data_IF_866814567793
#
_entry.id   IF_866814567793
#
_cell.length_a   1.000
_cell.length_b   1.000
_cell.length_c   1.000
_cell.angle_alpha   90.00
_cell.angle_beta   90.00
_cell.angle_gamma   90.00
#
_symmetry.space_group_name_H-M   'P 1'
#
loop_
_entity.id
_entity.type
_entity.pdbx_description
1 polymer ?
#
# COMPACT_ATOMS: atom_id res chain seq x y z
N UNK A 1 -2.23 52.71 -20.29
CA UNK A 1 -2.56 51.91 -19.48
C UNK A 1 -1.24 51.18 -18.77
N UNK A 2 -1.31 51.60 -17.57
CA UNK A 2 0.14 50.95 -16.57
C UNK A 2 -0.61 49.57 -16.16
N UNK A 3 0.32 48.59 -16.75
CA UNK A 3 -0.43 46.88 -16.42
C UNK A 3 0.82 46.54 -15.10
N UNK A 4 0.04 46.81 -14.28
CA UNK A 4 1.22 46.59 -13.05
C UNK A 4 0.77 44.93 -12.46
N UNK A 5 2.20 44.15 -12.81
CA UNK A 5 1.36 42.52 -12.84
C UNK A 5 2.08 41.77 -11.32
N UNK A 6 1.33 42.50 -10.73
CA UNK A 6 1.80 41.93 -8.79
C UNK A 6 2.21 40.61 -8.96
N UNK A 7 3.17 40.15 -9.16
CA UNK A 7 3.54 38.59 -9.05
C UNK A 7 3.46 38.38 -7.88
N UNK A 8 2.80 37.82 -6.59
CA UNK A 8 3.20 37.12 -5.17
C UNK A 8 3.71 36.21 -5.55
N UNK A 9 5.05 35.84 -5.37
CA UNK A 9 5.81 34.51 -5.39
C UNK A 9 5.74 34.25 -3.96
N UNK A 10 5.07 33.45 -3.93
CA UNK A 10 4.78 32.26 -2.60
C UNK A 10 5.83 31.30 -2.88
N UNK A 11 6.40 31.27 -1.74
CA UNK A 11 7.69 30.62 -1.77
C UNK A 11 6.66 28.59 -1.61
N UNK A 12 7.14 28.00 -3.02
CA UNK A 12 6.39 26.33 -3.06
C UNK A 12 8.20 25.65 -3.38
N UNK A 13 7.78 24.90 -2.03
CA UNK A 13 9.06 24.44 -2.33
C UNK A 13 8.70 22.86 -2.98
N UNK A 14 9.37 22.75 -4.18
CA UNK A 14 9.22 21.37 -4.74
C UNK A 14 10.82 20.37 -4.16
N UNK A 15 10.19 19.37 -4.65
CA UNK A 15 11.18 17.99 -4.29
C UNK A 15 11.17 17.01 -5.58
N UNK A 16 12.25 16.91 -5.98
CA UNK A 16 12.23 15.30 -7.24
C UNK A 16 13.31 14.19 -6.78
N UNK A 17 12.56 13.24 -6.80
CA UNK A 17 13.02 11.57 -6.51
C UNK A 17 13.02 11.21 -7.48
N UNK A 18 13.85 10.04 -7.82
CA UNK A 18 13.46 9.31 -7.84
C UNK A 18 14.34 7.16 -7.50
N UNK A 19 13.43 6.61 -8.40
CA UNK A 19 14.13 4.70 -8.29
C UNK A 19 14.63 4.42 -9.46
N UNK A 20 15.24 3.62 -9.41
CA UNK A 20 16.20 3.41 -10.68
C UNK A 20 16.45 1.82 -10.34
N UNK A 21 16.50 1.05 -10.93
CA UNK A 21 16.88 -0.69 -10.62
C UNK A 21 16.75 -1.35 -12.36
N UNK A 22 17.99 -1.92 -12.38
CA UNK A 22 18.07 -3.11 -13.66
C UNK A 22 17.99 -4.42 -13.08
N UNK A 23 17.95 -5.27 -13.49
CA UNK A 23 17.85 -6.62 -13.30
C UNK A 23 18.40 -7.51 -14.89
N UNK A 24 18.89 -8.43 -14.38
CA UNK A 24 19.26 -9.73 -15.74
C UNK A 24 18.99 -11.11 -15.17
N UNK A 25 18.16 -11.94 -15.69
CA UNK A 25 17.78 -13.74 -15.86
C UNK A 25 18.51 -14.01 -16.96
N UNK A 26 18.85 -15.14 -16.73
CA UNK A 26 19.40 -16.49 -17.60
C UNK A 26 18.22 -17.61 -17.69
N UNK A 27 18.11 -18.03 -18.84
CA UNK A 27 16.99 -18.87 -19.14
C UNK A 27 17.85 -20.25 -19.63
N UNK A 28 17.77 -21.55 -19.26
CA UNK A 28 18.06 -22.46 -20.33
C UNK A 28 16.69 -22.99 -21.17
N UNK A 29 15.91 -22.53 -20.94
CA UNK A 29 14.31 -23.57 -21.34
C UNK A 29 13.75 -21.98 -22.07
N UNK A 30 13.91 -21.66 -22.99
CA UNK A 30 13.98 -20.77 -24.16
C UNK A 30 12.86 -20.81 -25.05
N UNK A 31 12.11 -19.95 -25.19
CA UNK A 31 10.67 -20.33 -25.94
C UNK A 31 11.47 -19.91 -27.94
N UNK A 32 10.91 -20.81 -28.70
CA UNK A 32 11.68 -20.86 -30.19
C UNK A 32 11.85 -19.23 -30.51
N UNK A 33 13.14 -18.69 -30.79
CA UNK A 33 13.27 -17.52 -31.06
C UNK A 33 13.28 -16.23 -30.30
N UNK A 34 13.60 -16.89 -29.19
CA UNK A 34 13.86 -15.76 -27.79
C UNK A 34 15.62 -16.14 -27.70
N UNK A 35 16.06 -14.84 -26.59
CA UNK A 35 17.54 -14.94 -26.41
C UNK A 35 17.51 -15.72 -24.80
N UNK A 36 17.97 -16.13 -24.58
CA UNK A 36 18.67 -16.71 -23.31
C UNK A 36 18.90 -16.01 -21.80
N UNK A 37 19.15 -14.60 -22.50
CA UNK A 37 19.09 -13.67 -21.84
C UNK A 37 18.18 -12.66 -21.76
N UNK A 38 17.58 -12.30 -20.92
CA UNK A 38 16.53 -11.23 -20.43
C UNK A 38 17.45 -9.83 -19.72
N UNK A 39 17.27 -9.00 -19.84
CA UNK A 39 17.72 -7.85 -18.96
C UNK A 39 16.15 -6.58 -19.03
N UNK A 40 16.50 -6.28 -17.73
CA UNK A 40 14.69 -5.36 -17.28
C UNK A 40 15.87 -4.12 -17.01
N UNK A 41 15.43 -2.74 -17.27
CA UNK A 41 15.47 -1.52 -16.45
C UNK A 41 14.71 -0.92 -16.49
N UNK A 42 14.77 -0.25 -15.15
CA UNK A 42 13.13 0.63 -15.14
C UNK A 42 13.63 1.78 -14.05
N UNK A 43 12.58 2.34 -13.92
CA UNK A 43 12.92 4.05 -13.69
C UNK A 43 11.43 4.71 -13.09
N UNK A 44 11.35 4.94 -11.91
CA UNK A 44 10.07 5.55 -11.41
C UNK A 44 10.58 7.11 -10.86
N UNK A 45 10.25 7.97 -11.68
CA UNK A 45 10.41 9.24 -11.65
C UNK A 45 9.10 9.97 -10.39
N UNK A 46 9.25 10.47 -9.58
CA UNK A 46 8.73 11.57 -8.61
C UNK A 46 9.21 12.92 -8.22
N UNK A 47 7.61 13.71 -8.47
CA UNK A 47 7.79 14.78 -8.30
C UNK A 47 6.42 15.35 -7.52
N UNK A 48 7.00 15.77 -5.99
CA UNK A 48 5.94 16.47 -5.01
C UNK A 48 6.43 17.92 -5.31
N UNK A 49 5.10 18.44 -4.81
CA UNK A 49 4.82 19.74 -4.64
C UNK A 49 4.40 20.40 -3.01
N UNK A 50 4.74 20.69 -2.56
CA UNK A 50 4.07 21.04 -1.19
C UNK A 50 4.15 23.19 -1.13
N UNK A 51 3.13 22.98 0.17
CA UNK A 51 2.64 24.29 0.46
C UNK A 51 2.71 24.47 1.74
N UNK A 52 3.18 24.90 2.65
CA UNK A 52 2.89 25.38 3.85
C UNK A 52 2.02 26.00 3.76
N UNK A 53 1.22 26.06 5.16
CA UNK A 53 -0.35 27.07 5.25
C UNK A 53 -0.30 27.47 6.45
N UNK A 54 -0.49 29.33 7.03
CA UNK A 54 -1.21 28.94 8.04
C UNK A 54 -1.79 27.94 9.62
N UNK A 55 -1.10 27.72 10.75
CA UNK A 55 -1.39 27.00 12.05
C UNK A 55 -1.08 25.76 11.30
N UNK A 56 -0.08 25.39 11.38
CA UNK A 56 0.38 23.87 10.83
C UNK A 56 -0.38 23.38 10.14
N UNK A 57 -0.89 23.97 8.80
CA UNK A 57 -1.38 23.18 7.88
C UNK A 57 -0.48 22.93 6.88
N UNK A 58 -0.84 21.95 5.78
CA UNK A 58 0.14 21.32 4.86
C UNK A 58 -1.14 20.96 3.74
N UNK A 59 -0.67 21.79 2.77
CA UNK A 59 -1.28 21.47 1.12
C UNK A 59 0.04 20.62 0.09
N UNK A 60 -0.46 19.33 -0.04
CA UNK A 60 1.28 18.72 -1.00
C UNK A 60 0.22 17.80 -2.24
N UNK A 61 1.01 17.37 -2.58
CA UNK A 61 0.76 16.73 -4.20
C UNK A 61 1.89 16.01 -4.57
N UNK A 62 1.53 14.76 -4.95
CA UNK A 62 2.66 13.73 -5.71
C UNK A 62 2.31 13.38 -6.90
N UNK A 63 3.33 12.54 -8.53
CA UNK A 63 3.00 12.70 -9.03
C UNK A 63 4.25 11.65 -9.37
N UNK A 64 3.99 10.44 -9.52
CA UNK A 64 4.70 9.26 -10.01
C UNK A 64 4.84 8.77 -10.99
N UNK A 65 5.37 8.27 -12.12
CA UNK A 65 5.09 7.39 -13.77
C UNK A 65 6.02 6.22 -13.43
N UNK A 66 5.93 4.79 -13.44
CA UNK A 66 6.65 3.90 -13.74
C UNK A 66 7.21 3.48 -15.31
N UNK A 67 8.20 3.63 -15.44
CA UNK A 67 8.83 3.21 -16.95
C UNK A 67 9.86 2.29 -16.65
N UNK A 68 8.97 1.43 -16.96
CA UNK A 68 10.15 -0.45 -17.29
C UNK A 68 9.88 -1.53 -18.68
N UNK A 69 11.37 -1.31 -18.63
CA UNK A 69 11.50 -2.12 -19.99
C UNK A 69 12.28 -3.38 -19.78
N UNK A 70 11.73 -4.63 -20.43
CA UNK A 70 12.11 -5.47 -20.05
C UNK A 70 12.90 -6.45 -22.00
N UNK A 71 13.62 -7.09 -21.50
CA UNK A 71 14.27 -7.04 -22.86
C UNK A 71 14.90 -8.61 -23.46
N UNK A 72 14.66 -9.19 -24.28
CA UNK A 72 15.25 -10.59 -24.70
C UNK A 72 16.19 -10.78 -25.54
N UNK A 73 17.55 -10.61 -25.23
CA UNK A 73 18.42 -10.09 -25.85
C UNK A 73 18.19 -8.73 -26.57
N UNK A 74 18.26 -8.51 -27.73
CA UNK A 74 18.28 -6.86 -28.43
C UNK A 74 16.49 -6.83 -28.83
N UNK A 75 15.62 -7.51 -28.56
CA UNK A 75 14.72 -7.32 -28.95
C UNK A 75 13.42 -7.04 -27.21
N UNK A 76 12.66 -6.02 -27.49
CA UNK A 76 12.19 -5.34 -26.74
C UNK A 76 10.63 -6.21 -25.97
N UNK A 77 10.49 -6.57 -25.29
CA UNK A 77 9.33 -8.24 -25.14
C UNK A 77 8.42 -7.33 -24.28
N UNK A 78 8.31 -6.19 -22.85
CA UNK A 78 7.91 -5.96 -22.04
C UNK A 78 8.19 -4.20 -21.91
N UNK A 79 7.13 -3.32 -22.19
CA UNK A 79 6.76 -1.75 -21.91
C UNK A 79 5.77 -1.57 -21.04
N UNK A 80 6.25 -0.99 -20.12
CA UNK A 80 5.17 -0.43 -18.89
C UNK A 80 5.34 0.53 -18.99
N UNK A 81 4.80 1.95 -19.22
CA UNK A 81 4.65 3.03 -19.11
C UNK A 81 3.53 3.58 -18.14
N UNK A 82 2.99 3.79 -17.26
CA UNK A 82 1.65 4.24 -16.43
C UNK A 82 1.86 4.68 -15.40
N UNK A 83 1.20 5.50 -15.07
CA UNK A 83 1.04 6.78 -13.65
C UNK A 83 0.98 5.29 -12.18
N UNK A 84 2.44 5.40 -11.07
CA UNK A 84 2.60 5.19 -10.59
C UNK A 84 1.85 5.38 -9.13
N UNK A 85 1.81 6.69 -9.15
CA UNK A 85 0.66 7.27 -7.92
C UNK A 85 0.76 8.83 -8.48
N UNK A 86 -0.21 9.17 -8.22
CA UNK A 86 -0.92 10.57 -8.23
C UNK A 86 -2.12 11.00 -7.77
N UNK A 87 -1.80 12.09 -6.19
CA UNK A 87 -2.44 12.73 -4.93
C UNK A 87 -2.41 13.85 -4.91
N UNK A 88 -3.38 14.36 -4.05
CA UNK A 88 -3.53 15.62 -3.46
C UNK A 88 -3.95 15.33 -1.88
N UNK A 89 -2.87 15.84 -0.94
CA UNK A 89 -3.60 15.93 0.15
C UNK A 89 -3.55 17.27 0.77
N UNK A 90 -4.29 17.17 1.93
CA UNK A 90 -4.53 18.57 3.28
C UNK A 90 -4.15 17.68 4.24
N UNK A 91 -3.44 18.17 5.10
CA UNK A 91 -3.09 17.83 6.23
C UNK A 91 -2.90 18.92 7.67
N UNK A 92 -3.04 18.50 8.59
CA UNK A 92 -3.08 19.79 9.99
C UNK A 92 -2.85 18.58 11.28
N UNK A 93 -2.68 19.27 12.33
CA UNK A 93 -2.80 18.36 13.23
C UNK A 93 -3.63 17.64 13.66
N UNK A 94 -5.19 17.73 13.60
CA UNK A 94 -5.87 16.54 13.63
C UNK A 94 -6.44 15.89 12.61
N UNK A 95 -6.33 16.18 11.18
CA UNK A 95 -6.99 15.91 10.10
C UNK A 95 -6.03 15.86 8.71
N UNK A 96 -5.91 15.05 8.29
CA UNK A 96 -5.27 14.36 7.38
C UNK A 96 -6.20 14.31 5.93
N UNK A 97 -6.38 14.60 5.23
CA UNK A 97 -7.17 14.26 3.70
C UNK A 97 -6.54 13.95 2.48
N UNK A 98 -6.82 12.68 2.05
CA UNK A 98 -6.25 12.57 1.04
C UNK A 98 -6.81 11.86 -0.41
N UNK A 99 -7.05 12.60 -1.66
CA UNK A 99 -7.37 11.86 -3.03
C UNK A 99 -6.87 11.76 -4.09
N UNK A 100 -6.69 10.30 -4.55
CA UNK A 100 -5.97 10.10 -6.34
C UNK A 100 -5.66 8.62 -5.84
N UNK A 101 -4.86 8.17 -6.47
CA UNK A 101 -3.80 6.75 -6.43
C UNK A 101 -2.88 7.28 -5.67
N UNK A 102 -3.38 6.49 -4.79
CA UNK A 102 -2.50 6.31 -3.49
C UNK A 102 -2.07 4.73 -2.87
N UNK A 103 -1.05 4.68 -2.14
CA UNK A 103 -0.42 3.52 -1.32
C UNK A 103 -1.83 3.42 -0.25
N UNK A 104 -2.66 2.76 0.24
CA UNK A 104 -3.34 2.20 1.31
C UNK A 104 -3.17 1.49 1.97
N UNK A 105 -2.00 1.19 2.88
CA UNK A 105 -1.42 -0.09 3.60
C UNK A 105 -1.71 0.14 4.68
N UNK A 106 -2.56 -0.98 6.15
CA UNK A 106 -2.91 -0.97 7.23
C UNK A 106 -2.15 -2.23 8.13
N UNK A 107 -1.94 -2.46 9.57
CA UNK A 107 -1.21 -3.50 10.31
C UNK A 107 0.26 -3.88 10.36
N UNK A 108 0.35 -3.97 11.47
CA UNK A 108 1.74 -4.20 11.96
C UNK A 108 2.79 -6.05 11.32
N UNK A 109 1.87 -6.50 10.30
CA UNK A 109 2.72 -7.93 9.50
C UNK A 109 4.22 -7.20 8.66
N UNK A 110 4.74 -7.53 8.53
CA UNK A 110 6.00 -7.27 7.79
C UNK A 110 6.20 -7.62 6.41
N UNK A 111 5.73 -9.37 6.08
CA UNK A 111 5.75 -9.84 5.44
C UNK A 111 5.10 -10.43 5.21
N UNK A 112 4.21 -11.38 5.85
CA UNK A 112 2.70 -12.46 6.00
C UNK A 112 1.82 -10.95 6.19
N UNK A 113 1.08 -11.04 5.20
CA UNK A 113 -0.46 -9.70 6.37
C UNK A 113 -1.47 -10.09 5.96
N UNK A 114 -2.52 -10.46 6.58
CA UNK A 114 -3.79 -10.60 6.59
C UNK A 114 -4.65 -9.40 6.06
N UNK A 115 -3.65 -8.30 6.50
CA UNK A 115 -4.27 -6.94 6.48
C UNK A 115 -3.73 -6.14 4.45
N UNK A 116 -3.25 -7.26 4.20
CA UNK A 116 -2.34 -6.37 2.50
C UNK A 116 -3.94 -6.44 2.06
N UNK A 117 -5.05 -5.71 2.40
CA UNK A 117 -6.21 -5.40 1.52
C UNK A 117 -6.48 -4.33 0.46
N UNK A 118 -5.39 -4.09 0.08
CA UNK A 118 -5.41 -3.23 -1.46
C UNK A 118 -3.81 -3.18 -1.71
N UNK A 119 -2.95 -4.03 -1.39
CA UNK A 119 -1.12 -3.84 -1.56
C UNK A 119 -0.93 -4.98 -2.41
N UNK A 120 -0.03 -4.64 -3.67
CA UNK A 120 0.46 -5.88 -4.25
C UNK A 120 1.64 -6.15 -3.86
N UNK A 121 1.91 -6.19 -2.56
CA UNK A 121 3.08 -6.13 -1.89
C UNK A 121 4.03 -7.79 -2.38
N UNK A 122 5.37 -7.74 -3.50
CA UNK A 122 6.05 -9.10 -4.05
C UNK A 122 7.27 -8.82 -3.19
N UNK A 123 7.72 -10.03 -2.26
CA UNK A 123 8.86 -10.06 -2.31
C UNK A 123 10.24 -10.31 -3.22
N UNK A 124 9.81 -10.68 -4.10
CA UNK A 124 10.51 -10.96 -5.54
C UNK A 124 10.91 -9.56 -6.35
N UNK A 125 9.95 -8.43 -6.31
CA UNK A 125 9.99 -7.24 -6.30
C UNK A 125 11.07 -6.61 -5.88
N UNK A 126 12.53 -6.11 -6.72
CA UNK A 126 13.37 -5.30 -6.06
C UNK A 126 13.15 -4.11 -5.95
N UNK A 127 12.25 -3.74 -6.24
CA UNK A 127 11.47 -1.97 -5.64
C UNK A 127 10.85 -1.55 -4.43
N UNK A 128 10.39 -2.77 -3.89
CA UNK A 128 9.63 -3.01 -3.02
C UNK A 128 8.42 -1.85 -3.04
N UNK A 129 8.04 -1.50 -4.31
CA UNK A 129 7.18 -1.12 -4.43
C UNK A 129 5.91 -2.01 -4.81
N UNK A 130 4.29 -1.11 -4.25
CA UNK A 130 3.09 -1.86 -4.41
C UNK A 130 2.05 -1.04 -5.48
N UNK A 131 0.91 -1.49 -5.89
CA UNK A 131 0.56 -0.63 -6.74
C UNK A 131 -0.61 0.11 -5.70
N UNK A 132 -1.11 1.30 -6.80
CA UNK A 132 -2.06 1.82 -5.80
C UNK A 132 -3.37 1.21 -5.77
N UNK A 133 -4.44 2.59 -5.40
CA UNK A 133 -5.77 2.19 -5.47
C UNK A 133 -6.25 3.60 -5.34
N UNK A 134 -7.01 4.02 -6.76
CA UNK A 134 -8.11 5.12 -6.64
C UNK A 134 -8.86 5.73 -5.30
N UNK A 135 -8.37 6.41 -4.55
CA UNK A 135 -9.11 6.51 -2.93
C UNK A 135 -9.50 7.91 -2.75
N UNK A 136 -10.28 8.36 -2.33
CA UNK A 136 -10.48 9.53 -1.42
C UNK A 136 -10.49 8.51 -0.03
N UNK A 137 -9.44 9.66 0.92
CA UNK A 137 -9.43 8.86 2.63
C UNK A 137 -9.39 10.44 2.95
N UNK A 138 -9.86 10.08 4.58
CA UNK A 138 -10.09 11.05 5.22
C UNK A 138 -8.97 10.15 6.68
N UNK A 139 -8.45 10.98 7.51
CA UNK A 139 -8.06 10.34 8.71
C UNK A 139 -8.29 11.37 9.81
N UNK A 140 -8.74 11.24 11.03
CA UNK A 140 -8.97 12.13 11.95
C UNK A 140 -8.38 11.76 13.33
N UNK A 141 -8.15 12.90 13.62
CA UNK A 141 -6.79 12.49 15.23
C UNK A 141 -7.55 12.94 16.20
N UNK A 142 -8.52 12.77 17.25
CA UNK A 142 -9.86 13.17 17.97
C UNK A 142 -8.31 13.50 19.05
N UNK A 143 -7.42 12.76 19.47
CA UNK A 143 -6.01 12.41 20.05
C UNK A 143 -4.85 12.22 20.23
N UNK A 144 -3.93 12.37 21.00
CA UNK A 144 -2.50 11.86 20.46
C UNK A 144 -2.63 10.18 20.47
N UNK A 145 -3.73 9.16 21.09
CA UNK A 145 -3.34 8.14 21.12
C UNK A 145 -4.61 7.28 20.41
N UNK A 146 -5.51 8.34 19.42
CA UNK A 146 -6.75 7.65 18.79
C UNK A 146 -6.68 8.16 17.05
N UNK A 147 -6.71 7.60 16.14
CA UNK A 147 -6.64 7.74 14.71
C UNK A 147 -7.98 6.80 15.02
N UNK A 148 -9.05 7.26 13.58
CA UNK A 148 -10.01 6.94 13.10
C UNK A 148 -10.11 7.30 11.65
N UNK A 149 -9.96 6.64 10.53
CA UNK A 149 -10.00 6.70 9.27
C UNK A 149 -10.79 6.00 8.60
N UNK A 150 -11.32 6.77 7.31
CA UNK A 150 -12.22 6.50 6.66
C UNK A 150 -11.81 6.51 5.10
N UNK A 151 -12.55 5.44 4.08
CA UNK A 151 -11.73 5.92 3.01
C UNK A 151 -13.12 5.45 2.35
N UNK A 152 -12.52 5.87 0.72
CA UNK A 152 -13.49 5.02 -0.47
C UNK A 152 -12.72 4.78 -1.49
N UNK A 153 -13.05 3.77 -2.29
CA UNK A 153 -12.33 3.43 -3.47
C UNK A 153 -12.88 3.29 -4.40
N UNK A 154 -12.72 3.84 -5.62
CA UNK A 154 -13.13 3.57 -6.83
C UNK A 154 -12.70 2.34 -7.72
N UNK A 155 -13.40 1.22 -8.12
CA UNK A 155 -12.70 0.46 -9.16
C UNK A 155 -12.57 0.76 -10.41
N UNK A 156 -11.80 -0.35 -11.30
CA UNK A 156 -11.91 -0.11 -12.48
C UNK A 156 -12.93 -0.36 -13.23
N UNK A 157 -14.31 -0.70 -12.61
CA UNK A 157 -15.65 -0.98 -13.26
C UNK A 157 -16.37 0.02 -12.69
N UNK A 158 -15.96 1.52 -11.87
CA UNK A 158 -16.94 2.24 -11.15
C UNK A 158 -17.73 1.61 -9.96
N UNK A 159 -16.79 0.51 -9.35
CA UNK A 159 -17.75 0.49 -8.28
C UNK A 159 -17.26 0.82 -6.95
N UNK A 160 -17.93 1.31 -5.96
CA UNK A 160 -17.72 2.76 -5.15
C UNK A 160 -17.46 1.44 -3.95
N UNK A 161 -16.25 0.96 -3.37
CA UNK A 161 -16.19 0.18 -2.00
C UNK A 161 -16.10 1.26 -1.10
N UNK A 162 -16.03 0.93 0.46
CA UNK A 162 -15.75 2.22 1.47
C UNK A 162 -15.34 1.62 2.70
N UNK A 163 -14.56 1.68 3.25
CA UNK A 163 -14.26 1.38 4.34
C UNK A 163 -13.98 2.23 5.94
N UNK A 164 -13.38 2.02 6.78
CA UNK A 164 -13.10 2.51 8.35
C UNK A 164 -12.05 1.69 8.91
N UNK A 165 -11.63 2.68 9.34
CA UNK A 165 -10.19 1.76 10.99
C UNK A 165 -10.66 2.68 12.02
N UNK A 166 -10.52 2.36 12.87
CA UNK A 166 -10.17 2.73 14.27
C UNK A 166 -8.93 2.28 15.02
N UNK A 167 -7.81 3.22 15.07
CA UNK A 167 -6.21 2.40 15.40
C UNK A 167 -6.20 3.39 17.18
N UNK A 168 -6.07 2.60 18.27
CA UNK A 168 -5.61 2.95 19.31
C UNK A 168 -4.36 2.52 19.82
N UNK A 169 -3.44 3.67 20.41
CA UNK A 169 -2.31 3.39 20.71
C UNK A 169 -2.36 3.55 22.39
N UNK A 170 -1.43 2.75 23.15
CA UNK A 170 -1.63 2.35 24.85
C UNK A 170 -0.57 1.89 24.97
N UNK A 171 0.02 1.92 26.59
CA UNK A 171 1.04 1.65 27.26
C UNK A 171 1.39 0.01 26.79
N UNK A 172 -0.15 -0.72 26.49
CA UNK A 172 0.17 -2.28 26.14
C UNK A 172 0.01 -2.32 24.61
N UNK A 173 0.26 -1.76 23.94
CA UNK A 173 0.39 -1.72 22.25
C UNK A 173 -0.66 -1.10 21.61
N UNK A 174 -0.38 -1.29 20.29
CA UNK A 174 -1.34 -0.94 19.17
C UNK A 174 -2.01 -1.50 18.98
N UNK A 175 -3.93 -0.79 19.14
CA UNK A 175 -4.61 -1.94 18.53
C UNK A 175 -5.16 -1.03 17.00
N UNK A 176 -5.75 -2.34 16.22
CA UNK A 176 -6.46 -1.97 14.75
C UNK A 176 -7.50 -2.51 15.26
N UNK A 177 -8.96 -1.56 14.51
CA UNK A 177 -10.12 -2.27 14.09
C UNK A 177 -10.31 -1.61 12.71
N UNK A 178 -10.36 -2.73 11.84
CA UNK A 178 -11.10 -2.49 10.36
C UNK A 178 -12.51 -3.10 9.57
N UNK A 179 -13.14 -2.02 9.22
CA UNK A 179 -14.12 -2.96 8.54
C UNK A 179 -13.94 -2.13 6.71
N UNK A 180 -14.54 -3.24 6.02
CA UNK A 180 -14.60 -3.01 4.59
C UNK A 180 -15.56 -3.36 4.14
N UNK A 181 -16.47 -2.56 2.89
CA UNK A 181 -17.73 -3.31 1.90
C UNK A 181 -17.33 -3.29 0.64
N UNK A 182 -17.13 -4.06 -0.27
CA UNK A 182 -17.06 -4.08 -1.83
C UNK A 182 -18.38 -4.85 -2.51
N UNK A 183 -19.23 -3.84 -2.76
CA UNK A 183 -20.42 -4.27 -3.92
C UNK A 183 -20.10 -4.93 -5.10
N UNK A 184 -18.58 -5.19 -5.33
CA UNK A 184 -17.95 -5.52 -6.67
C UNK A 184 -18.34 -6.90 -6.44
N UNK A 185 -18.68 -7.45 -7.91
CA UNK A 185 -19.04 -9.20 -8.51
C UNK A 185 -17.42 -9.73 -9.07
N UNK A 186 -16.44 -8.15 -9.26
CA UNK A 186 -15.73 -8.61 -10.16
C UNK A 186 -14.73 -9.43 -9.11
N UNK A 187 -14.06 -10.58 -9.88
CA UNK A 187 -13.03 -11.20 -9.63
C UNK A 187 -11.61 -10.52 -8.78
N UNK A 188 -11.90 -10.67 -7.42
CA UNK A 188 -10.39 -9.68 -7.00
C UNK A 188 -9.84 -10.67 -5.92
N UNK A 189 -8.79 -10.84 -6.23
CA UNK A 189 -7.67 -11.51 -5.41
C UNK A 189 -7.58 -10.56 -3.95
N UNK A 190 -7.22 -11.31 -2.89
CA UNK A 190 -7.61 -10.77 -1.58
C UNK A 190 -5.86 -10.59 -1.46
N UNK A 191 -5.33 -9.37 -1.50
CA UNK A 191 -3.92 -9.34 -1.01
C UNK A 191 -2.97 -10.05 -1.25
N UNK A 192 -1.85 -10.95 -0.37
CA UNK A 192 -0.74 -11.60 -0.79
C UNK A 192 -1.55 -13.05 -0.96
N UNK A 193 -2.91 -13.46 -0.48
CA UNK A 193 -3.17 -14.93 -0.28
C UNK A 193 -3.59 -14.67 -2.37
N UNK A 194 -4.09 -16.16 -2.33
CA UNK A 194 -4.40 -16.84 -3.42
C UNK A 194 -5.74 -17.18 -3.44
N UNK A 195 -6.64 -16.54 -2.71
CA UNK A 195 -7.88 -16.73 -2.53
C UNK A 195 -8.56 -15.51 -3.27
N UNK A 196 -9.21 -16.24 -4.08
CA UNK A 196 -10.17 -15.22 -4.80
C UNK A 196 -11.47 -14.85 -4.80
N UNK A 197 -12.46 -13.88 -4.50
CA UNK A 197 -13.51 -13.65 -4.46
C UNK A 197 -14.35 -12.52 -5.71
N UNK A 198 -15.20 -13.44 -6.03
CA UNK A 198 -16.05 -12.42 -7.06
C UNK A 198 -17.34 -12.20 -7.58
N UNK A 199 -17.32 -12.07 -5.85
CA UNK A 199 -18.94 -11.73 -5.50
C UNK A 199 -18.48 -10.31 -4.26
N UNK A 200 -20.07 -9.27 -4.08
CA UNK A 200 -19.59 -8.74 -2.65
C UNK A 200 -19.95 -9.23 -2.04
N UNK A 201 -19.12 -8.50 -0.79
CA UNK A 201 -18.04 -8.80 0.25
C UNK A 201 -18.38 -7.95 1.13
N UNK A 202 -17.89 -8.43 2.69
CA UNK A 202 -17.91 -7.62 3.57
C UNK A 202 -16.14 -8.29 4.32
N UNK A 203 -15.25 -7.02 4.75
CA UNK A 203 -13.87 -7.79 5.46
C UNK A 203 -13.87 -7.30 6.55
N UNK A 204 -13.96 -7.58 7.83
CA UNK A 204 -13.68 -7.10 9.10
C UNK A 204 -11.87 -7.44 9.74
N UNK A 205 -11.52 -6.87 10.24
CA UNK A 205 -10.38 -6.91 10.59
C UNK A 205 -9.91 -6.82 12.46
N UNK A 206 -9.24 -7.45 12.99
CA UNK A 206 -8.46 -7.14 14.13
C UNK A 206 -7.23 -7.05 13.75
N UNK A 207 -6.48 -5.92 14.89
CA UNK A 207 -4.80 -6.67 14.81
C UNK A 207 -4.04 -5.67 15.82
N UNK A 208 -3.32 -6.32 16.17
CA UNK A 208 -2.42 -5.93 17.58
C UNK A 208 -0.93 -5.75 17.47
N UNK A 209 0.00 -4.80 17.91
CA UNK A 209 1.47 -5.13 17.93
C UNK A 209 1.62 -4.15 19.15
N UNK A 210 2.77 -5.35 19.94
CA UNK A 210 3.87 -5.00 21.01
C UNK A 210 5.01 -4.53 20.95
N UNK A 211 5.74 -3.65 21.07
CA UNK A 211 6.98 -3.79 20.81
C UNK A 211 7.61 -3.59 22.31
N UNK A 212 7.87 -4.81 22.82
CA UNK A 212 8.36 -5.11 24.27
C UNK A 212 9.94 -5.28 24.31
N UNK A 213 10.54 -6.36 25.34
CA UNK A 213 11.66 -6.74 25.15
C UNK A 213 11.71 -7.58 23.73
N UNK A 214 11.04 -8.45 23.43
CA UNK A 214 10.58 -8.89 22.13
C UNK A 214 8.95 -8.62 21.50
N UNK A 215 9.24 -8.22 20.24
CA UNK A 215 8.72 -7.55 19.32
C UNK A 215 7.20 -8.51 18.94
N UNK A 216 6.03 -8.09 19.13
CA UNK A 216 4.92 -9.46 19.19
C UNK A 216 3.88 -8.30 17.89
N UNK A 217 3.18 -8.99 17.31
CA UNK A 217 1.84 -8.94 16.48
C UNK A 217 0.87 -10.05 15.94
N UNK A 218 -0.17 -9.69 15.94
CA UNK A 218 -1.42 -10.63 15.05
C UNK A 218 -2.13 -9.13 13.99
N UNK A 219 -2.47 -10.36 13.40
CA UNK A 219 -3.54 -9.64 12.51
C UNK A 219 -4.39 -10.79 12.50
N UNK A 220 -5.56 -10.15 12.39
CA UNK A 220 -7.36 -11.46 12.36
C UNK A 220 -8.23 -10.59 11.48
N UNK A 221 -8.19 -11.39 10.05
CA UNK A 221 -9.60 -11.14 9.24
C UNK A 221 -10.21 -12.10 8.91
N UNK A 222 -11.31 -11.71 8.84
CA UNK A 222 -12.55 -12.78 8.72
C UNK A 222 -13.58 -11.92 6.92
N UNK A 223 -12.96 -12.49 6.14
CA UNK A 223 -14.05 -11.92 5.13
C UNK A 223 -15.67 -12.69 4.86
N UNK A 224 -16.47 -12.24 4.37
CA UNK A 224 -18.17 -12.64 4.30
C UNK A 224 -18.26 -12.46 3.07
N UNK A 225 -18.75 -13.27 2.21
CA UNK A 225 -19.57 -13.06 1.03
C UNK A 225 -20.32 -14.34 1.21
N UNK A 226 -21.55 -14.01 0.23
CA UNK A 226 -22.80 -14.94 0.13
C UNK A 226 -22.61 -16.56 0.03
N UNK A 227 -21.76 -16.60 -0.48
CA UNK A 227 -21.59 -18.48 -0.51
C UNK A 227 -20.26 -18.42 0.22
N UNK A 228 -19.36 -18.09 0.37
CA UNK A 228 -18.14 -18.28 1.13
C UNK A 228 -17.43 -16.88 2.32
N UNK A 229 -16.86 -18.07 3.21
CA UNK A 229 -16.07 -17.41 4.42
C UNK A 229 -14.90 -17.94 4.68
N UNK A 230 -13.95 -16.96 4.52
CA UNK A 230 -12.24 -16.42 4.32
C UNK A 230 -11.83 -16.27 5.64
N UNK A 231 -11.22 -16.66 6.30
CA UNK A 231 -10.71 -16.60 7.72
C UNK A 231 -9.15 -16.60 7.23
N UNK A 232 -8.77 -15.42 7.56
CA UNK A 232 -7.40 -15.15 7.83
C UNK A 232 -6.99 -14.73 9.23
N UNK A 233 -5.07 -15.43 9.63
CA UNK A 233 -4.44 -15.33 10.81
C UNK A 233 -2.97 -14.76 10.53
N UNK A 234 -2.76 -13.98 10.92
CA UNK A 234 -1.15 -13.92 11.08
C UNK A 234 -0.66 -13.27 12.19
N UNK A 235 0.53 -13.93 12.81
CA UNK A 235 1.29 -13.94 13.94
C UNK A 235 2.68 -13.63 13.74
N UNK A 236 3.12 -13.06 14.40
CA UNK A 236 4.58 -12.61 14.43
C UNK A 236 5.23 -12.44 15.51
N UNK A 237 6.60 -12.18 15.55
CA UNK A 237 7.46 -11.87 16.96
C UNK A 237 8.69 -12.02 16.11
N UNK A 238 9.32 -10.41 16.50
CA UNK A 238 10.98 -9.78 16.21
C UNK A 238 11.56 -10.05 17.59
N UNK A 239 13.15 -10.32 17.57
CA UNK A 239 14.10 -9.45 18.57
C UNK A 239 15.55 -9.26 17.78
N UNK A 240 15.91 -8.17 18.30
CA UNK A 240 17.31 -7.91 17.94
C UNK A 240 18.20 -8.36 19.34
N UNK A 241 18.92 -9.34 18.56
CA UNK A 241 20.61 -9.92 19.36
C UNK A 241 21.23 -8.74 19.60
N UNK A 242 21.52 -8.29 21.09
CA UNK A 242 22.55 -7.04 20.85
C UNK A 242 24.50 -8.18 20.70
N UNK A 243 24.65 -8.04 19.48
CA UNK A 243 25.48 -8.78 19.01
C UNK A 243 25.53 -8.05 18.21
N UNK A 244 27.53 -7.44 18.04
CA UNK A 244 27.55 -6.11 17.30
C UNK A 244 26.66 -4.96 16.83
N UNK A 245 26.42 -4.59 15.83
CA UNK A 245 25.25 -3.73 16.08
C UNK A 245 23.79 -3.94 16.25
N UNK A 246 23.72 -4.68 16.34
CA UNK A 246 22.10 -5.22 16.69
C UNK A 246 21.95 -6.51 15.59
N UNK A 247 21.61 -7.67 15.50
CA UNK A 247 20.92 -8.42 14.19
C UNK A 247 19.34 -9.10 15.04
N UNK A 248 18.56 -8.65 13.76
CA UNK A 248 17.40 -8.59 14.09
C UNK A 248 17.00 -10.48 13.13
N UNK A 249 16.36 -10.97 14.71
CA UNK A 249 15.50 -11.78 13.91
C UNK A 249 14.32 -11.94 14.09
N UNK A 250 13.44 -12.53 12.85
CA UNK A 250 11.82 -12.24 12.89
C UNK A 250 11.38 -13.79 12.64
N UNK A 251 10.16 -13.90 12.53
CA UNK A 251 9.12 -14.99 12.14
C UNK A 251 7.86 -14.78 12.47
N UNK A 252 7.41 -14.78 10.86
CA UNK A 252 5.78 -14.54 10.92
C UNK A 252 5.16 -15.85 10.45
N UNK A 253 4.29 -16.22 10.80
CA UNK A 253 3.26 -17.84 10.36
C UNK A 253 1.81 -16.47 10.01
N UNK A 254 1.36 -17.53 8.87
CA UNK A 254 0.30 -17.56 8.79
C UNK A 254 -0.69 -18.30 8.17
N UNK A 255 -2.26 -18.22 8.43
CA UNK A 255 -2.87 -19.50 8.75
C UNK A 255 -4.17 -19.00 7.29
N UNK A 256 -4.55 -19.68 6.63
CA UNK A 256 -5.89 -19.28 5.56
C UNK A 256 -6.75 -20.23 5.58
N UNK A 257 -8.04 -20.01 6.04
CA UNK A 257 -9.20 -20.98 6.04
C UNK A 257 -10.13 -20.50 5.19
N UNK A 258 -10.73 -21.37 4.06
CA UNK A 258 -11.69 -21.26 3.48
C UNK A 258 -12.76 -22.11 3.30
N UNK A 259 -14.01 -21.42 3.86
CA UNK A 259 -15.77 -22.38 3.76
C UNK A 259 -16.25 -21.88 2.77
N UNK A 260 -16.91 -22.76 1.99
CA UNK A 260 -17.51 -22.55 1.17
C UNK A 260 -19.22 -22.87 1.25
N UNK A 261 -20.16 -22.28 1.39
CA UNK A 261 -21.35 -22.56 1.66
C UNK A 261 -22.21 -23.49 0.02
N UNK A 262 -22.35 -24.69 0.27
CA UNK A 262 -22.62 -25.87 -0.70
C UNK A 262 -24.31 -25.96 -0.55
#
# INVERSE_FOLDING_TARGET
VYFSLNITLYAQSFSTKGQFWTSGLTSNDIPSGQSSLESNIGYIPTFSLFRELDNNRLLDMELSCRLDRMYSGDSLINNIENFHRYWVRYSSDKLEVRLGLQKIIFGPGQVLSSLSWFDTFDLTNPTGQTDGVEAFRLRWFPSNSLSIWSWTILDEYNFLSFGGRAEISSNIGEWGVSVYHDPSDSLQTIGQTSALIGQAHNRFAVDFRYDGFIGFWNESTVILASESEIGLFTVGADYTLPIASGILVMAEYMSISNKFDS
#
